data_IF_659270982874
#
_entry.id   IF_659270982874
#
_cell.length_a   1.000
_cell.length_b   1.000
_cell.length_c   1.000
_cell.angle_alpha   90.00
_cell.angle_beta   90.00
_cell.angle_gamma   90.00
#
_symmetry.space_group_name_H-M   'P 1'
#
loop_
_entity.id
_entity.type
_entity.pdbx_description
1 polymer ?
#
# COMPACT_ATOMS: atom_id res chain seq x y z
N UNK A 1 15.97 10.84 -10.38
CA UNK A 1 15.57 9.43 -10.29
C UNK A 1 16.55 8.33 -10.03
N UNK A 2 18.00 7.84 -10.50
CA UNK A 2 18.75 6.97 -9.99
C UNK A 2 19.24 6.86 -8.62
N UNK A 3 19.61 7.70 -8.26
CA UNK A 3 19.66 7.63 -7.14
C UNK A 3 18.52 8.23 -6.03
N UNK A 4 17.80 8.55 -6.65
CA UNK A 4 16.71 8.29 -5.17
C UNK A 4 16.25 7.33 -5.13
N UNK A 5 16.32 6.09 -6.50
CA UNK A 5 15.96 5.00 -5.90
C UNK A 5 16.59 4.28 -5.57
N UNK A 6 17.89 4.24 -5.44
CA UNK A 6 19.10 4.11 -4.95
C UNK A 6 18.98 3.90 -3.21
N UNK A 7 18.88 5.23 -3.07
CA UNK A 7 18.37 6.18 -1.55
C UNK A 7 17.24 5.32 -0.87
N UNK A 8 16.57 4.82 -1.72
CA UNK A 8 14.79 4.27 -1.19
C UNK A 8 15.41 3.16 -0.92
N UNK A 9 15.87 2.46 -1.87
CA UNK A 9 16.36 0.73 -1.37
C UNK A 9 17.59 0.75 -0.23
N UNK A 10 18.13 1.30 0.29
CA UNK A 10 19.26 1.30 1.34
C UNK A 10 17.77 1.88 2.80
N UNK A 11 16.69 2.42 2.49
CA UNK A 11 16.04 2.74 3.63
C UNK A 11 15.01 1.06 3.64
N UNK A 12 14.64 0.68 2.87
CA UNK A 12 14.51 -0.86 2.40
C UNK A 12 15.50 -1.83 3.05
N UNK A 13 16.30 -1.63 3.12
CA UNK A 13 17.75 -2.66 3.41
C UNK A 13 17.89 -2.17 5.07
N UNK A 14 17.30 -0.79 5.39
CA UNK A 14 17.77 -0.63 7.00
C UNK A 14 16.04 -1.42 7.71
N UNK A 15 15.16 -1.34 7.25
CA UNK A 15 13.83 -1.54 8.05
C UNK A 15 13.79 -3.20 7.78
N UNK A 16 14.12 -3.65 6.62
CA UNK A 16 14.21 -5.53 6.12
C UNK A 16 15.15 -5.92 6.99
N UNK A 17 16.60 -5.85 7.44
CA UNK A 17 17.67 -6.53 7.39
C UNK A 17 18.21 -5.84 8.80
N UNK A 18 17.78 -4.60 9.13
CA UNK A 18 18.87 -3.64 9.75
C UNK A 18 20.48 -3.03 9.30
N UNK A 19 20.56 -3.84 8.29
CA UNK A 19 21.90 -3.39 7.63
C UNK A 19 21.66 -1.99 6.50
N UNK A 20 22.65 -1.17 7.17
CA UNK A 20 22.26 0.24 6.27
C UNK A 20 22.17 0.94 7.39
N UNK A 21 22.56 2.39 7.05
CA UNK A 21 22.53 3.62 8.25
C UNK A 21 21.41 4.19 8.01
N UNK A 22 20.26 4.55 8.80
CA UNK A 22 19.23 4.86 9.16
C UNK A 22 19.23 6.37 8.17
N UNK A 23 18.49 6.35 7.33
CA UNK A 23 18.57 7.62 6.80
C UNK A 23 17.26 8.78 7.17
N UNK A 24 18.18 10.44 7.14
CA UNK A 24 17.21 11.35 7.78
C UNK A 24 15.68 11.30 7.18
N UNK A 25 14.80 11.37 8.14
CA UNK A 25 13.17 11.07 7.32
C UNK A 25 12.80 12.04 6.62
N UNK A 26 13.34 13.26 6.73
CA UNK A 26 12.97 14.07 5.71
C UNK A 26 13.72 14.43 4.33
N UNK A 27 14.65 13.14 4.37
CA UNK A 27 15.75 13.27 2.82
C UNK A 27 14.48 12.43 2.24
N UNK A 28 14.03 11.14 3.00
CA UNK A 28 13.12 9.97 2.25
C UNK A 28 11.66 11.25 1.95
N UNK A 29 11.47 11.66 2.78
CA UNK A 29 10.31 12.20 2.01
C UNK A 29 10.27 13.25 0.57
N UNK A 30 11.47 14.06 0.91
CA UNK A 30 12.08 14.70 -0.43
C UNK A 30 11.89 13.87 -1.46
N UNK A 31 13.29 12.58 -1.40
CA UNK A 31 13.37 11.70 -2.23
C UNK A 31 11.86 11.51 -3.05
N UNK A 32 11.21 10.58 -1.80
CA UNK A 32 9.66 10.10 -2.72
C UNK A 32 8.71 11.00 -3.17
N UNK A 33 9.21 12.34 -2.87
CA UNK A 33 8.49 13.78 -3.25
C UNK A 33 8.74 13.85 -5.00
N UNK A 34 10.39 13.79 -5.27
CA UNK A 34 11.15 14.26 -6.42
C UNK A 34 10.67 13.13 -7.58
N UNK A 35 10.69 11.74 -6.55
CA UNK A 35 10.14 10.21 -7.20
C UNK A 35 8.44 11.04 -7.87
N UNK A 36 7.55 11.29 -7.28
CA UNK A 36 6.36 11.44 -7.91
C UNK A 36 6.59 12.09 -8.90
N UNK A 37 7.08 13.35 -8.73
CA UNK A 37 6.97 14.55 -9.75
C UNK A 37 7.82 13.95 -10.85
N UNK A 38 8.56 13.22 -11.07
CA UNK A 38 9.59 12.55 -12.32
C UNK A 38 8.79 11.68 -12.48
N UNK A 39 7.57 11.06 -12.35
CA UNK A 39 6.69 10.23 -12.46
C UNK A 39 5.60 10.29 -13.04
N UNK A 40 5.15 11.88 -12.90
CA UNK A 40 3.81 12.55 -13.14
C UNK A 40 4.80 13.13 -14.33
N UNK A 41 5.81 13.68 -14.73
CA UNK A 41 6.47 13.87 -16.02
C UNK A 41 6.80 13.17 -16.84
N UNK A 42 6.98 11.65 -16.55
CA UNK A 42 7.56 11.14 -17.53
C UNK A 42 5.86 9.74 -18.04
N UNK A 43 5.08 10.05 -17.13
CA UNK A 43 3.53 9.34 -17.63
C UNK A 43 3.82 7.95 -17.88
N UNK A 44 4.87 6.98 -17.08
CA UNK A 44 5.06 5.48 -16.84
C UNK A 44 3.78 5.28 -16.53
N UNK A 45 3.77 3.68 -17.19
CA UNK A 45 2.16 2.60 -17.31
C UNK A 45 2.66 1.55 -16.48
N UNK A 46 2.02 1.37 -15.59
CA UNK A 46 2.42 -0.14 -14.78
C UNK A 46 1.23 -0.42 -15.24
N UNK A 47 1.07 -2.16 -14.91
CA UNK A 47 0.00 -3.27 -14.69
C UNK A 47 -0.03 -3.73 -13.40
N UNK A 48 -1.23 -4.28 -12.99
CA UNK A 48 -1.56 -4.90 -11.92
C UNK A 48 -0.66 -6.11 -11.29
N UNK A 49 -0.03 -6.56 -12.58
CA UNK A 49 1.06 -8.01 -12.75
C UNK A 49 2.21 -7.44 -11.56
N UNK A 50 2.65 -6.28 -12.25
CA UNK A 50 4.16 -5.79 -11.02
C UNK A 50 3.74 -5.42 -10.07
N UNK A 51 2.39 -5.46 -9.00
CA UNK A 51 2.39 -5.19 -7.99
C UNK A 51 2.64 -6.34 -7.37
N UNK A 52 2.19 -7.48 -7.88
CA UNK A 52 1.77 -9.12 -7.20
C UNK A 52 2.97 -9.46 -6.19
N UNK A 53 2.83 -9.64 -5.34
CA UNK A 53 3.72 -10.39 -4.51
C UNK A 53 3.69 -9.88 -3.22
N UNK A 54 3.97 -9.39 -1.92
CA UNK A 54 4.20 -9.60 -0.93
C UNK A 54 5.21 -8.17 -0.31
N UNK A 55 4.42 -7.17 0.30
CA UNK A 55 5.32 -5.79 0.83
C UNK A 55 5.21 -5.28 1.91
N UNK A 56 6.43 -5.05 2.70
CA UNK A 56 6.66 -4.59 3.93
C UNK A 56 6.88 -3.27 3.65
N UNK A 57 5.80 -2.49 4.23
CA UNK A 57 5.71 -1.01 4.27
C UNK A 57 6.84 -0.54 5.33
N UNK A 58 7.86 0.49 5.05
CA UNK A 58 8.70 0.74 5.37
C UNK A 58 9.07 1.82 6.02
N UNK A 59 8.27 2.92 5.40
CA UNK A 59 8.27 4.39 6.14
C UNK A 59 6.87 4.78 5.61
N UNK A 60 6.02 5.79 6.08
CA UNK A 60 4.89 6.80 5.91
C UNK A 60 5.02 8.12 6.27
N UNK A 61 4.46 9.07 5.67
CA UNK A 61 4.17 10.08 5.84
C UNK A 61 3.27 10.53 6.46
N UNK A 62 2.56 11.46 7.09
CA UNK A 62 1.26 11.34 8.34
C UNK A 62 0.78 12.59 6.64
N UNK A 63 -0.90 12.14 7.29
CA UNK A 63 -2.22 12.71 5.93
C UNK A 63 -1.94 13.73 6.43
N UNK A 64 -2.73 14.78 5.67
CA UNK A 64 -3.03 16.40 5.74
C UNK A 64 -3.79 16.79 6.98
N UNK A 65 -5.21 15.38 7.24
CA UNK A 65 -5.59 15.83 8.91
C UNK A 65 -4.62 15.41 10.26
N UNK A 66 -3.89 14.40 10.32
CA UNK A 66 -2.72 14.55 11.29
C UNK A 66 -1.88 15.34 10.97
N UNK A 67 -1.64 16.28 10.04
CA UNK A 67 -0.34 17.48 9.95
C UNK A 67 -1.26 18.57 10.23
N UNK A 68 -2.89 19.16 10.35
CA UNK A 68 -3.74 19.70 11.08
C UNK A 68 -3.95 19.56 12.20
N UNK A 69 -4.05 18.85 13.15
CA UNK A 69 -4.38 18.08 14.30
C UNK A 69 -3.00 18.53 15.27
N UNK A 70 -1.58 18.24 14.48
CA UNK A 70 -0.17 18.36 15.70
C UNK A 70 0.07 19.67 16.25
N UNK A 71 0.12 20.46 15.97
CA UNK A 71 -0.14 22.16 15.77
C UNK A 71 1.83 21.98 15.75
N UNK A 72 2.67 21.75 15.65
CA UNK A 72 4.24 21.41 15.43
C UNK A 72 4.27 20.95 14.26
N UNK A 73 5.12 21.69 13.63
CA UNK A 73 5.79 21.26 12.24
C UNK A 73 5.95 19.65 11.78
N UNK A 74 5.35 19.25 10.18
CA UNK A 74 5.07 18.31 9.50
C UNK A 74 6.11 17.82 9.49
N UNK A 75 6.71 16.82 10.33
CA UNK A 75 8.09 16.61 10.27
C UNK A 75 8.20 14.83 9.46
N UNK A 76 8.69 14.87 8.29
CA UNK A 76 9.24 14.01 7.78
C UNK A 76 8.98 12.63 7.66
N UNK A 77 7.95 12.20 8.12
CA UNK A 77 7.23 11.03 7.31
C UNK A 77 7.78 10.09 9.04
N UNK A 78 7.33 8.73 8.97
CA UNK A 78 7.96 7.66 10.03
C UNK A 78 8.22 6.65 9.35
N UNK A 79 9.72 6.03 10.29
CA UNK A 79 10.03 4.36 9.33
C UNK A 79 9.34 3.45 10.28
N UNK A 80 8.46 2.32 9.84
CA UNK A 80 7.70 1.02 10.86
C UNK A 80 9.41 0.44 11.59
N UNK A 81 8.51 0.03 13.05
CA UNK A 81 9.62 -0.50 13.63
C UNK A 81 9.88 -1.81 13.31
N UNK A 82 10.47 -2.52 13.41
CA UNK A 82 11.48 -3.90 12.58
C UNK A 82 10.21 -4.97 13.76
N UNK A 83 10.19 -5.29 14.92
CA UNK A 83 8.81 -5.74 15.82
C UNK A 83 7.59 -5.76 14.94
N UNK A 84 7.04 -4.66 14.34
CA UNK A 84 5.90 -4.41 13.44
C UNK A 84 5.79 -4.74 12.29
N UNK A 85 5.36 -5.68 11.80
CA UNK A 85 5.68 -6.43 10.30
C UNK A 85 3.71 -5.88 9.95
N UNK A 86 4.02 -4.33 9.25
CA UNK A 86 3.01 -3.61 8.50
C UNK A 86 2.88 -4.55 6.60
N UNK A 87 2.40 -5.44 6.22
CA UNK A 87 2.54 -5.83 4.64
C UNK A 87 0.80 -5.64 4.05
N UNK A 88 1.61 -5.36 2.79
CA UNK A 88 0.33 -5.80 1.71
C UNK A 88 0.43 -6.57 0.49
N UNK A 89 -0.35 -7.15 0.35
CA UNK A 89 0.13 -8.05 -0.41
C UNK A 89 -1.13 -8.04 -1.44
N UNK A 90 -0.95 -8.11 -3.00
CA UNK A 90 -1.12 -8.12 -4.20
C UNK A 90 -1.50 -9.43 -4.75
N UNK A 91 -2.89 -9.87 -5.11
CA UNK A 91 -2.58 -11.18 -6.01
C UNK A 91 -3.64 -10.47 -7.49
N UNK A 92 -3.32 -11.14 -8.37
CA UNK A 92 -4.22 -11.19 -9.16
C UNK A 92 -5.29 -11.75 -9.38
N UNK A 93 -6.38 -11.52 -10.00
CA UNK A 93 -7.19 -12.27 -10.80
C UNK A 93 -7.17 -13.61 -11.78
N UNK A 94 -7.51 -14.77 -11.89
CA UNK A 94 -8.24 -15.08 -11.10
C UNK A 94 -8.09 -15.84 -10.14
N UNK A 95 -8.60 -15.39 -8.77
CA UNK A 95 -7.92 -15.63 -7.19
C UNK A 95 -9.40 -16.10 -6.20
N UNK A 96 -9.12 -17.17 -5.60
CA UNK A 96 -10.02 -17.70 -4.71
C UNK A 96 -10.99 -16.74 -3.84
N UNK A 97 -10.53 -16.00 -3.51
CA UNK A 97 -11.59 -14.50 -2.62
C UNK A 97 -12.20 -13.82 -3.22
N UNK A 98 -12.13 -14.37 -4.92
CA UNK A 98 -13.48 -13.13 -5.91
C UNK A 98 -13.81 -14.09 -6.78
N UNK A 99 -14.97 -14.41 -6.56
CA UNK A 99 -15.19 -15.84 -7.01
C UNK A 99 -16.27 -15.42 -8.23
N UNK A 100 -16.17 -14.10 -8.47
CA UNK A 100 -17.16 -13.90 -9.53
C UNK A 100 -16.07 -13.37 -10.86
N UNK A 101 -16.54 -13.29 -11.84
CA UNK A 101 -15.84 -12.37 -13.12
C UNK A 101 -16.07 -10.91 -12.72
N UNK A 102 -14.66 -10.06 -12.73
CA UNK A 102 -14.39 -9.22 -12.98
C UNK A 102 -15.01 -8.63 -14.54
N UNK A 103 -14.93 -7.66 -15.12
CA UNK A 103 -15.19 -6.67 -16.24
C UNK A 103 -14.01 -7.12 -17.16
N UNK A 104 -13.78 -7.84 -18.18
CA UNK A 104 -12.73 -8.06 -18.58
C UNK A 104 -12.43 -6.96 -19.25
N UNK A 105 -12.39 -5.86 -18.95
CA UNK A 105 -11.33 -4.31 -19.42
C UNK A 105 -10.84 -3.78 -17.84
N UNK A 106 -11.51 -4.60 -16.70
CA UNK A 106 -10.54 -4.40 -15.70
C UNK A 106 -9.88 -5.30 -14.82
N UNK A 107 -7.89 -4.39 -14.45
CA UNK A 107 -7.08 -5.44 -14.21
C UNK A 107 -7.80 -5.91 -13.04
N UNK A 108 -7.88 -6.50 -12.60
CA UNK A 108 -8.51 -6.71 -10.96
C UNK A 108 -7.99 -7.96 -10.21
N UNK A 109 -8.31 -7.86 -8.45
CA UNK A 109 -7.23 -8.88 -8.21
C UNK A 109 -7.75 -8.59 -6.99
N UNK A 110 -7.00 -8.90 -5.79
CA UNK A 110 -7.28 -9.11 -3.90
C UNK A 110 -6.04 -8.20 -3.77
N UNK A 111 -6.47 -7.41 -2.90
CA UNK A 111 -5.95 -6.09 -1.78
C UNK A 111 -6.03 -7.38 -0.06
N UNK A 112 -4.58 -7.99 0.17
CA UNK A 112 -4.85 -7.75 2.00
C UNK A 112 -3.66 -6.91 2.51
N UNK A 113 -4.10 -6.36 3.41
CA UNK A 113 -3.29 -5.07 4.41
C UNK A 113 -3.37 -6.11 5.64
N UNK A 114 -2.02 -6.49 6.67
CA UNK A 114 -1.91 -7.19 7.58
C UNK A 114 -0.83 -6.77 8.44
N UNK A 115 -1.69 -6.30 9.30
CA UNK A 115 -0.93 -6.09 10.59
C UNK A 115 -0.29 -7.49 11.93
N UNK A 116 0.68 -7.31 12.03
CA UNK A 116 1.36 -8.51 12.75
C UNK A 116 1.97 -7.53 13.95
N UNK A 117 1.99 -8.12 15.13
CA UNK A 117 2.34 -7.51 16.30
C UNK A 117 2.69 -8.69 17.41
N UNK A 118 3.22 -9.14 18.11
CA UNK A 118 3.61 -9.95 18.87
C UNK A 118 2.45 -11.03 19.41
N UNK A 119 2.32 -11.92 18.53
CA UNK A 119 0.74 -12.96 18.41
C UNK A 119 -0.38 -12.65 18.10
N UNK A 120 -0.53 -11.21 18.02
CA UNK A 120 -1.56 -10.51 16.92
C UNK A 120 -1.36 -10.70 15.80
N UNK A 121 -2.27 -10.90 14.58
CA UNK A 121 -2.44 -11.00 13.21
C UNK A 121 -3.84 -10.62 13.10
N UNK A 122 -3.95 -9.08 12.48
CA UNK A 122 -4.89 -8.33 11.88
C UNK A 122 -5.19 -8.63 10.47
N UNK A 123 -5.92 -8.96 9.44
CA UNK A 123 -5.97 -9.45 8.07
C UNK A 123 -7.28 -8.43 7.55
N UNK A 124 -7.34 -7.67 6.82
CA UNK A 124 -8.00 -6.87 5.81
C UNK A 124 -8.12 -7.27 4.46
N UNK A 125 -8.75 -7.56 4.09
CA UNK A 125 -9.06 -8.36 2.60
C UNK A 125 -10.65 -7.71 1.89
N UNK A 126 -9.81 -7.39 0.65
CA UNK A 126 -11.15 -7.32 -0.53
C UNK A 126 -10.83 -7.03 -1.98
N UNK A 127 -11.75 -6.87 -2.72
CA UNK A 127 -11.37 -6.54 -4.03
C UNK A 127 -10.31 -5.40 -4.26
N UNK A 128 -9.63 -5.35 -5.67
CA UNK A 128 -8.74 -4.64 -6.13
C UNK A 128 -9.10 -4.44 -7.53
N UNK A 129 -8.90 -2.95 -8.13
CA UNK A 129 -8.73 -2.43 -9.65
C UNK A 129 -7.78 -2.11 -9.87
N UNK A 130 -7.24 -2.00 -10.68
CA UNK A 130 -5.77 -1.25 -11.12
C UNK A 130 -6.11 -0.38 -12.56
N UNK A 131 -5.93 0.81 -12.74
CA UNK A 131 -6.13 1.77 -13.49
C UNK A 131 -4.83 2.25 -14.17
N UNK A 132 -4.32 1.38 -15.49
CA UNK A 132 -3.35 1.64 -15.74
C UNK A 132 -2.33 2.99 -16.07
N UNK A 133 -3.44 3.42 -16.85
CA UNK A 133 -3.56 4.82 -17.69
C UNK A 133 -3.10 6.08 -16.38
N UNK A 134 -3.02 5.70 -14.78
CA UNK A 134 -2.86 7.11 -14.02
C UNK A 134 -2.11 6.38 -13.19
N UNK A 135 -2.02 5.03 -13.13
CA UNK A 135 -1.27 3.99 -11.73
C UNK A 135 -1.94 3.96 -10.81
N UNK A 136 -3.57 3.95 -10.86
CA UNK A 136 -3.89 3.84 -9.69
C UNK A 136 -4.81 2.30 -8.95
N UNK A 137 -4.33 2.06 -8.09
CA UNK A 137 -5.09 0.96 -7.23
C UNK A 137 -5.74 1.26 -6.42
N UNK A 138 -7.28 0.83 -6.98
CA UNK A 138 -8.16 1.27 -6.26
C UNK A 138 -9.07 -0.11 -5.36
N UNK A 139 -9.53 -0.30 -4.11
CA UNK A 139 -9.49 -0.86 -3.45
C UNK A 139 -10.78 -0.95 -2.06
N UNK A 140 -11.39 -2.11 -2.13
CA UNK A 140 -12.28 -1.78 -0.93
C UNK A 140 -12.15 -3.42 0.38
N UNK A 141 -11.72 -2.75 1.64
CA UNK A 141 -11.57 -4.46 1.95
C UNK A 141 -13.02 -4.26 2.88
N UNK A 142 -13.49 -5.29 2.48
CA UNK A 142 -14.50 -6.23 3.05
C UNK A 142 -14.80 -7.65 3.64
N UNK A 143 -13.68 -8.14 4.09
CA UNK A 143 -13.26 -9.32 5.13
C UNK A 143 -12.27 -8.55 6.44
N UNK A 144 -12.40 -9.33 7.35
CA UNK A 144 -11.50 -8.96 8.50
C UNK A 144 -10.95 -10.54 9.19
N UNK A 145 -10.12 -10.36 9.24
CA UNK A 145 -9.63 -12.08 10.20
C UNK A 145 -8.75 -11.30 11.35
N UNK A 146 -9.08 -11.83 12.71
CA UNK A 146 -8.06 -11.34 13.56
C UNK A 146 -7.74 -13.03 14.60
N UNK A 147 -6.86 -12.79 15.13
CA UNK A 147 -6.10 -14.36 15.56
C UNK A 147 -5.30 -13.45 16.41
N UNK A 148 -4.93 -14.15 17.54
CA UNK A 148 -4.31 -14.01 18.84
C UNK A 148 -3.65 -15.29 18.81
N UNK A 149 -2.10 -15.27 18.84
CA UNK A 149 -1.62 -16.72 19.43
C UNK A 149 -1.65 -17.71 18.40
N UNK A 150 -2.74 -17.30 17.26
CA UNK A 150 -2.73 -18.68 16.22
C UNK A 150 -4.26 -19.01 16.03
N UNK A 151 -4.96 -18.89 17.57
CA UNK A 151 -6.64 -18.67 17.38
C UNK A 151 -6.94 -18.04 16.94
N UNK A 152 -8.15 -18.43 15.90
CA UNK A 152 -9.24 -17.48 15.20
C UNK A 152 -9.62 -16.53 16.12
N UNK A 153 -9.62 -15.23 16.23
CA UNK A 153 -10.56 -14.77 17.27
C UNK A 153 -12.12 -14.07 16.43
N UNK A 154 -11.94 -13.46 15.15
CA UNK A 154 -12.66 -13.84 14.22
C UNK A 154 -12.23 -14.01 12.42
N UNK A 155 -13.58 -14.24 11.71
CA UNK A 155 -13.36 -14.16 10.59
C UNK A 155 -14.64 -14.20 9.45
N UNK A 156 -14.41 -13.03 8.96
CA UNK A 156 -16.22 -12.48 8.46
C UNK A 156 -16.04 -11.70 7.91
N UNK A 157 -17.13 -10.97 7.61
CA UNK A 157 -17.22 -9.71 6.93
C UNK A 157 -16.70 -8.23 7.55
N UNK A 158 -16.40 -7.15 7.30
CA UNK A 158 -15.59 -6.08 8.15
C UNK A 158 -16.96 -5.63 8.70
N UNK A 159 -17.02 -5.35 9.97
CA UNK A 159 -18.44 -4.33 10.17
C UNK A 159 -18.51 -3.01 9.71
N UNK A 160 -19.30 -2.63 9.33
CA UNK A 160 -20.04 -1.43 8.65
C UNK A 160 -19.63 -1.58 7.56
N UNK A 161 -19.25 -2.43 6.55
CA UNK A 161 -18.92 -2.16 5.24
C UNK A 161 -20.22 -2.76 4.04
N UNK A 162 -21.22 -1.87 3.59
CA UNK A 162 -22.14 -2.32 2.61
C UNK A 162 -21.85 -3.27 1.82
N UNK A 163 -20.28 -3.48 1.69
CA UNK A 163 -20.21 -3.66 0.06
C UNK A 163 -20.35 -5.31 -0.37
N UNK A 164 -21.21 -4.80 -1.99
CA UNK A 164 -21.18 -5.60 -2.57
C UNK A 164 -19.91 -5.77 -3.64
N UNK A 165 -18.94 -6.83 -3.76
CA UNK A 165 -18.02 -6.74 -4.62
C UNK A 165 -18.25 -6.12 -6.05
N UNK A 166 -19.22 -6.68 -6.51
CA UNK A 166 -19.75 -6.77 -7.81
C UNK A 166 -20.17 -4.84 -8.07
N UNK A 167 -20.60 -3.71 -7.12
CA UNK A 167 -20.87 -2.59 -7.36
C UNK A 167 -19.38 -2.02 -7.04
N UNK A 168 -18.48 -2.50 -6.74
CA UNK A 168 -16.68 -2.03 -6.15
C UNK A 168 -16.58 -1.75 -8.07
N UNK A 169 -16.70 -2.98 -8.73
CA UNK A 169 -16.18 -2.94 -10.38
C UNK A 169 -16.90 -1.30 -10.97
N UNK A 170 -17.82 -1.10 -10.55
CA UNK A 170 -18.80 0.08 -11.57
C UNK A 170 -18.40 1.21 -10.95
N UNK A 171 -18.49 1.08 -10.00
CA UNK A 171 -18.01 3.09 -8.70
C UNK A 171 -16.83 3.33 -9.18
N UNK A 172 -17.65 4.81 -9.45
CA UNK A 172 -16.43 5.93 -10.12
C UNK A 172 -14.75 5.85 -8.85
N UNK A 173 -13.73 5.48 -9.09
CA UNK A 173 -12.42 6.05 -8.17
C UNK A 173 -12.63 6.96 -7.45
N UNK A 174 -13.24 8.01 -7.76
CA UNK A 174 -13.63 9.17 -6.93
C UNK A 174 -14.48 9.00 -5.19
N UNK A 175 -15.01 7.46 -5.59
CA UNK A 175 -15.61 6.95 -4.33
C UNK A 175 -14.90 5.82 -3.86
N UNK A 176 -13.88 5.43 -4.22
CA UNK A 176 -12.80 4.25 -3.04
C UNK A 176 -12.03 4.90 -2.38
N UNK A 177 -11.24 3.87 -1.45
CA UNK A 177 -9.72 4.05 -1.44
C UNK A 177 -8.83 3.51 -2.62
N UNK A 178 -8.24 4.36 -2.54
CA UNK A 178 -7.28 3.80 -3.56
C UNK A 178 -6.15 4.39 -3.09
N UNK A 179 -4.79 3.79 -3.86
CA UNK A 179 -3.29 4.02 -3.79
C UNK A 179 -3.23 4.76 -5.54
N UNK A 180 -2.34 5.66 -5.42
CA UNK A 180 -1.82 6.27 -6.39
C UNK A 180 -0.54 6.28 -6.74
N UNK A 181 0.39 5.03 -7.32
CA UNK A 181 1.52 4.37 -7.41
C UNK A 181 2.32 5.76 -8.29
N UNK A 182 3.65 6.05 -8.31
CA UNK A 182 4.58 6.66 -8.80
C UNK A 182 6.33 5.78 -8.74
N UNK A 183 6.08 4.99 -8.12
CA UNK A 183 7.45 3.91 -8.09
C UNK A 183 6.98 2.67 -7.44
N UNK A 184 7.35 1.89 -9.03
CA UNK A 184 7.28 0.47 -9.25
C UNK A 184 8.24 -0.12 -9.56
N UNK A 185 8.92 -0.93 -8.94
CA UNK A 185 10.44 -1.51 -9.19
C UNK A 185 9.87 -3.44 -8.73
N UNK A 186 10.97 -3.98 -9.51
CA UNK A 186 11.06 -5.27 -8.44
C UNK A 186 11.13 -5.33 -7.01
N UNK A 187 12.05 -4.58 -6.24
CA UNK A 187 12.11 -5.20 -5.18
C UNK A 187 11.44 -3.66 -3.99
N UNK A 188 11.05 -2.74 -4.83
CA UNK A 188 10.19 -0.99 -4.34
C UNK A 188 8.92 -1.01 -4.97
N UNK A 189 7.85 -0.60 -3.89
CA UNK A 189 6.46 0.31 -4.33
C UNK A 189 6.76 1.57 -3.28
N UNK A 190 5.92 2.66 -4.42
CA UNK A 190 5.91 4.29 -3.45
C UNK A 190 4.41 4.69 -4.13
N UNK A 191 3.79 4.89 -3.13
CA UNK A 191 2.16 5.36 -3.30
C UNK A 191 1.55 6.56 -2.46
N UNK A 192 0.76 7.54 -3.40
CA UNK A 192 0.39 8.42 -2.54
C UNK A 192 -1.39 7.71 -2.41
N UNK A 193 -1.57 7.62 -1.04
CA UNK A 193 -2.83 7.29 -0.83
C UNK A 193 -3.87 8.34 -0.59
N UNK A 194 -5.46 8.25 -1.02
CA UNK A 194 -6.19 9.17 -0.88
C UNK A 194 -5.82 10.36 0.32
N UNK A 195 -5.68 10.16 0.99
CA UNK A 195 -5.61 11.08 2.38
C UNK A 195 -4.08 12.26 2.36
N UNK A 196 -3.68 11.94 1.19
CA UNK A 196 -2.44 12.68 0.79
C UNK A 196 -0.96 12.28 1.59
N UNK A 197 -0.73 11.22 1.98
CA UNK A 197 -0.27 10.34 2.66
C UNK A 197 0.87 9.92 1.60
N UNK A 198 2.41 10.02 1.78
CA UNK A 198 3.18 9.28 1.46
C UNK A 198 3.24 7.87 1.86
N UNK A 199 3.93 6.56 1.01
CA UNK A 199 4.34 5.78 1.76
C UNK A 199 5.48 5.02 0.60
N UNK A 200 6.28 4.11 1.66
CA UNK A 200 7.53 3.17 0.58
C UNK A 200 7.08 1.71 1.59
N UNK A 201 6.82 1.00 0.67
CA UNK A 201 7.29 -0.74 0.68
C UNK A 201 8.42 -1.17 0.50
N UNK A 202 8.94 -1.95 0.80
CA UNK A 202 9.89 -3.38 0.07
C UNK A 202 9.36 -4.76 0.10
N UNK A 203 10.01 -5.06 -1.11
CA UNK A 203 9.19 -6.26 -1.43
C UNK A 203 9.88 -7.65 -0.56
N UNK A 204 9.06 -8.75 -0.27
CA UNK A 204 9.29 -9.90 1.02
C UNK A 204 8.55 -11.10 0.65
#
# INVERSE_FOLDING_TARGET
MQNDILLLEKVAKFVLTGQEQKIDSHIVAESLIRCEHWAKKNKEHYSFESLVGTWRLCWVSGTHKLRKKAGVFIGSGFYIPRFLSLQIIYSQYPHPLLPFNPPSEIDAGIIQNSVQLDGLNLILTGPAKFVGKNNILAFDFTCLTAKFLGLNLYNGKMPGTPSNAQQFYQDSIKKQAFFAFFVITPNLIAARGRGGGVALWAKV
#
